data_IF_379989012075
#
_entry.id   IF_379989012075
#
_cell.length_a   1.000
_cell.length_b   1.000
_cell.length_c   1.000
_cell.angle_alpha   90.00
_cell.angle_beta   90.00
_cell.angle_gamma   90.00
#
_symmetry.space_group_name_H-M   'P 1'
#
loop_
_entity.id
_entity.type
_entity.pdbx_description
1 polymer ?
#
# COMPACT_ATOMS: atom_id res chain seq x y z
N UNK A 1 17.62 -23.36 2.05
CA UNK A 1 17.56 -22.16 2.47
C UNK A 1 16.37 -22.38 3.90
N UNK A 2 17.22 -22.24 5.35
CA UNK A 2 16.12 -22.42 6.43
C UNK A 2 14.72 -21.85 5.92
N UNK A 3 13.78 -22.48 6.08
CA UNK A 3 12.48 -21.65 6.16
C UNK A 3 12.12 -20.62 7.25
N UNK A 4 12.33 -19.23 6.86
CA UNK A 4 11.76 -18.40 7.36
C UNK A 4 10.40 -17.86 8.45
N UNK A 5 10.39 -17.94 9.74
CA UNK A 5 9.46 -18.10 10.19
C UNK A 5 8.92 -16.28 10.85
N UNK A 6 7.60 -15.70 10.60
CA UNK A 6 7.66 -14.28 10.84
C UNK A 6 7.69 -13.91 12.15
N UNK A 7 8.45 -13.36 12.55
CA UNK A 7 8.01 -13.17 14.17
C UNK A 7 6.64 -11.64 14.67
N UNK A 8 6.62 -10.98 13.88
CA UNK A 8 5.33 -9.69 14.19
C UNK A 8 4.48 -10.41 13.55
N UNK A 9 3.24 -9.88 14.39
CA UNK A 9 1.93 -10.08 13.70
C UNK A 9 1.35 -9.80 12.62
N UNK A 10 0.41 -10.36 11.91
CA UNK A 10 0.34 -9.67 10.76
C UNK A 10 -1.37 -9.84 10.85
N UNK A 11 -1.75 -8.55 10.34
CA UNK A 11 -3.27 -7.88 10.18
C UNK A 11 -3.31 -8.55 8.77
N UNK A 12 -4.67 -8.96 8.10
CA UNK A 12 -4.73 -9.78 7.12
C UNK A 12 -6.10 -9.04 6.98
N UNK A 13 -6.35 -7.85 6.27
CA UNK A 13 -7.55 -6.99 5.56
C UNK A 13 -8.57 -7.86 4.72
N UNK A 14 -9.47 -8.36 4.75
CA UNK A 14 -10.51 -9.61 3.24
C UNK A 14 -11.99 -8.74 3.12
N UNK A 15 -11.90 -9.22 1.90
CA UNK A 15 -13.79 -8.51 1.85
C UNK A 15 -13.97 -9.90 1.18
N UNK A 16 -14.45 -9.45 0.10
CA UNK A 16 -14.88 -11.07 -1.06
C UNK A 16 -13.95 -11.91 -2.38
N UNK A 17 -13.03 -11.53 -1.96
CA UNK A 17 -11.83 -11.99 -3.44
C UNK A 17 -10.90 -13.29 -2.81
N UNK A 18 -11.98 -14.30 -3.14
CA UNK A 18 -11.04 -15.60 -2.41
C UNK A 18 -10.22 -16.12 -3.59
N UNK A 19 -9.91 -15.61 -4.56
CA UNK A 19 -9.49 -15.73 -5.47
C UNK A 19 -8.05 -15.29 -5.56
N UNK A 20 -7.71 -14.03 -5.31
CA UNK A 20 -6.67 -13.25 -4.97
C UNK A 20 -6.32 -13.75 -3.14
N UNK A 21 -6.87 -13.76 -2.60
CA UNK A 21 -6.52 -14.59 -0.96
C UNK A 21 -5.93 -15.34 -1.05
N UNK A 22 -6.17 -16.51 -1.90
CA UNK A 22 -5.61 -18.03 -1.75
C UNK A 22 -3.74 -18.10 -1.78
N UNK A 23 -3.50 -17.47 -2.91
CA UNK A 23 -1.65 -17.13 -2.76
C UNK A 23 -1.24 -16.80 -1.71
N UNK A 24 -2.08 -15.15 -0.99
CA UNK A 24 -1.81 -14.59 0.15
C UNK A 24 -1.64 -15.71 1.37
N UNK A 25 -2.72 -16.17 1.60
CA UNK A 25 -2.14 -17.27 2.77
C UNK A 25 -1.48 -18.25 2.39
N UNK A 26 -0.96 -18.63 1.15
CA UNK A 26 -0.39 -19.85 0.97
C UNK A 26 1.27 -19.33 1.21
N UNK A 27 1.65 -17.67 1.10
CA UNK A 27 2.94 -16.76 1.54
C UNK A 27 2.87 -17.50 2.87
N UNK A 28 1.48 -16.70 3.40
CA UNK A 28 1.47 -16.60 5.16
C UNK A 28 1.64 -17.89 5.90
N UNK A 29 1.50 -19.79 5.22
CA UNK A 29 1.64 -20.70 5.53
C UNK A 29 3.01 -20.97 5.53
N UNK A 30 3.56 -20.29 4.24
CA UNK A 30 4.98 -20.89 4.30
C UNK A 30 5.69 -20.19 5.21
N UNK A 31 5.41 -19.24 5.81
CA UNK A 31 6.37 -17.97 6.90
C UNK A 31 5.51 -18.30 8.96
N UNK A 32 4.25 -18.71 8.42
CA UNK A 32 3.76 -19.58 9.97
C UNK A 32 4.29 -18.27 10.88
N UNK A 33 3.16 -17.12 10.98
CA UNK A 33 3.43 -16.03 11.57
C UNK A 33 2.70 -16.84 13.04
N UNK A 34 3.04 -16.44 14.45
CA UNK A 34 2.46 -17.05 15.36
C UNK A 34 1.15 -16.20 15.69
N UNK A 35 1.05 -15.33 15.58
CA UNK A 35 -0.08 -14.41 15.41
C UNK A 35 -0.59 -13.69 14.02
N UNK A 36 -1.99 -14.06 14.15
CA UNK A 36 -2.58 -13.39 12.57
C UNK A 36 -3.84 -12.85 12.86
N UNK A 37 -4.46 -11.23 12.87
CA UNK A 37 -5.34 -10.62 12.98
C UNK A 37 -6.23 -10.57 11.73
N UNK A 38 -7.38 -10.83 11.58
CA UNK A 38 -8.28 -11.11 10.28
C UNK A 38 -9.49 -10.24 10.42
N UNK A 39 -9.31 -8.98 9.47
CA UNK A 39 -10.73 -8.28 9.43
C UNK A 39 -11.27 -8.36 8.29
N UNK A 40 -12.42 -8.80 8.20
CA UNK A 40 -13.33 -8.95 7.11
C UNK A 40 -14.70 -8.15 7.37
N UNK A 41 -14.72 -6.95 5.89
CA UNK A 41 -15.89 -6.65 5.76
C UNK A 41 -16.98 -7.16 5.90
N UNK A 42 -18.45 -6.93 5.99
CA UNK A 42 -19.66 -7.53 6.12
C UNK A 42 -19.81 -7.10 4.46
N UNK A 43 -20.75 -7.88 3.89
CA UNK A 43 -21.16 -7.54 2.52
C UNK A 43 -22.19 -6.30 2.16
N UNK A 44 -21.80 -5.70 1.05
CA UNK A 44 -22.80 -4.50 0.34
C UNK A 44 -23.95 -4.91 0.38
N UNK A 45 -24.06 -6.05 0.07
CA UNK A 45 -25.54 -6.30 -0.52
C UNK A 45 -26.06 -8.17 -0.31
N UNK A 46 -27.34 -8.58 -0.55
CA UNK A 46 -27.66 -9.94 -0.20
C UNK A 46 -27.26 -10.64 -1.48
N UNK A 47 -26.23 -10.34 -2.63
CA UNK A 47 -25.98 -10.90 -3.84
C UNK A 47 -24.53 -11.34 -2.85
N UNK A 48 -23.92 -10.08 -2.73
CA UNK A 48 -22.73 -10.30 -1.85
C UNK A 48 -22.27 -11.04 -1.05
N UNK A 49 -23.30 -11.57 0.13
CA UNK A 49 -22.89 -12.02 0.69
C UNK A 49 -22.04 -14.02 0.90
N UNK A 50 -22.51 -14.32 -0.17
CA UNK A 50 -22.54 -15.71 -0.43
C UNK A 50 -20.52 -15.75 -0.58
N UNK A 51 -20.09 -14.60 -1.53
CA UNK A 51 -18.71 -14.26 -1.67
C UNK A 51 -18.10 -13.77 -0.44
N UNK A 52 -18.46 -13.09 0.74
CA UNK A 52 -17.95 -12.94 2.14
C UNK A 52 -17.57 -13.90 2.79
N UNK A 53 -18.71 -14.81 3.09
CA UNK A 53 -18.90 -16.34 3.52
C UNK A 53 -18.10 -17.21 3.23
N UNK A 54 -17.59 -17.35 1.78
CA UNK A 54 -16.84 -17.98 1.36
C UNK A 54 -15.37 -17.68 1.93
N UNK A 55 -14.84 -16.53 1.78
CA UNK A 55 -13.69 -15.70 2.11
C UNK A 55 -13.42 -16.41 3.62
N UNK A 56 -14.41 -16.00 4.64
CA UNK A 56 -14.38 -16.22 6.40
C UNK A 56 -13.93 -17.69 5.74
N UNK A 57 -14.94 -18.12 5.59
CA UNK A 57 -14.79 -19.85 5.84
C UNK A 57 -13.78 -20.45 5.03
N UNK A 58 -13.52 -19.89 4.20
CA UNK A 58 -11.88 -20.44 3.11
C UNK A 58 -10.83 -20.09 4.52
N UNK A 59 -10.34 -19.01 5.11
CA UNK A 59 -9.27 -18.31 6.11
C UNK A 59 -9.77 -19.50 7.64
N UNK A 60 -11.06 -19.85 7.92
CA UNK A 60 -11.41 -20.82 8.88
C UNK A 60 -10.88 -21.88 8.91
N UNK A 61 -10.90 -22.77 7.65
CA UNK A 61 -10.26 -24.13 7.28
C UNK A 61 -9.14 -23.92 6.75
N UNK A 62 -8.24 -23.43 6.65
CA UNK A 62 -6.73 -23.13 5.90
C UNK A 62 -5.84 -22.50 6.75
N UNK A 63 -5.98 -21.56 7.86
CA UNK A 63 -5.24 -21.30 8.79
C UNK A 63 -4.72 -22.62 9.81
N UNK A 64 -3.81 -23.31 9.44
CA UNK A 64 -4.19 -24.86 10.09
C UNK A 64 -2.59 -24.98 10.28
N UNK A 65 -1.84 -24.09 10.91
CA UNK A 65 -0.57 -24.22 11.49
C UNK A 65 -0.88 -23.74 12.62
N UNK A 66 0.46 -23.79 13.91
CA UNK A 66 0.50 -23.26 15.53
C UNK A 66 0.41 -21.81 14.96
N UNK A 67 -0.73 -21.08 15.24
CA UNK A 67 -1.55 -19.95 15.29
C UNK A 67 -2.39 -19.23 16.20
N UNK A 68 -2.10 -17.82 16.76
CA UNK A 68 -3.05 -17.18 17.67
C UNK A 68 -3.90 -16.97 16.51
N UNK A 69 -5.24 -17.19 16.18
CA UNK A 69 -5.99 -16.25 15.26
C UNK A 69 -7.16 -15.23 16.38
N UNK A 70 -7.23 -14.01 15.91
CA UNK A 70 -8.22 -13.00 16.00
C UNK A 70 -8.86 -12.60 15.54
N UNK A 71 -9.80 -12.24 15.37
CA UNK A 71 -11.20 -12.08 13.86
C UNK A 71 -11.70 -10.36 14.33
N UNK A 72 -11.92 -9.91 13.74
CA UNK A 72 -13.19 -8.69 13.26
C UNK A 72 -13.82 -8.74 12.30
N UNK A 73 -14.58 -9.91 12.27
CA UNK A 73 -16.06 -9.93 11.06
C UNK A 73 -16.76 -8.83 11.62
N UNK A 74 -16.98 -8.00 10.32
CA UNK A 74 -18.42 -7.18 10.65
C UNK A 74 -19.67 -7.33 10.38
N UNK A 75 -20.51 -7.22 11.10
CA UNK A 75 -22.21 -7.32 11.38
C UNK A 75 -22.52 -6.56 9.94
N UNK A 76 -22.00 -5.52 9.78
CA UNK A 76 -22.75 -4.40 8.91
C UNK A 76 -21.66 -3.86 7.70
N UNK A 77 -21.89 -3.77 6.52
CA UNK A 77 -21.09 -3.13 5.82
C UNK A 77 -20.44 -1.56 5.73
N UNK A 78 -18.95 -1.73 5.98
CA UNK A 78 -18.46 0.03 6.16
C UNK A 78 -17.48 0.20 4.75
N UNK A 79 -17.97 1.79 4.43
CA UNK A 79 -17.46 2.46 3.72
C UNK A 79 -15.60 1.74 3.35
N UNK A 80 -15.00 1.80 2.44
CA UNK A 80 -13.66 1.27 2.16
C UNK A 80 -12.59 1.99 3.55
N UNK A 81 -12.64 3.36 3.51
CA UNK A 81 -12.00 4.42 4.38
C UNK A 81 -12.70 3.78 5.82
N UNK A 82 -13.56 3.23 6.15
CA UNK A 82 -13.81 3.05 7.59
C UNK A 82 -13.05 1.56 8.30
N UNK A 83 -13.51 1.16 6.99
CA UNK A 83 -13.25 -0.69 7.21
C UNK A 83 -12.03 -0.85 7.33
N UNK A 84 -11.32 -0.03 6.47
CA UNK A 84 -9.57 -0.41 6.03
C UNK A 84 -8.74 0.39 7.87
N UNK A 85 -9.38 2.05 7.75
CA UNK A 85 -8.76 2.40 9.42
C UNK A 85 -8.99 1.84 10.47
N UNK A 86 -10.24 1.51 10.76
CA UNK A 86 -10.45 0.90 12.26
C UNK A 86 -9.94 -0.65 11.92
N UNK A 87 -9.87 -1.44 10.91
CA UNK A 87 -9.06 -2.43 11.19
C UNK A 87 -7.49 -1.90 11.66
N UNK A 88 -6.95 -1.51 11.14
CA UNK A 88 -5.74 -1.33 11.54
C UNK A 88 -5.80 -0.44 12.61
N UNK A 89 -6.94 0.55 13.22
CA UNK A 89 -6.78 0.75 14.89
C UNK A 89 -6.90 -0.24 15.85
N UNK A 90 -7.92 -0.99 15.73
CA UNK A 90 -8.53 -1.93 16.33
C UNK A 90 -6.59 -3.57 16.04
N UNK A 91 -6.00 -3.40 15.43
CA UNK A 91 -4.75 -3.99 15.40
C UNK A 91 -3.68 -3.62 16.34
N UNK A 92 -3.64 -2.28 16.36
CA UNK A 92 -2.49 -1.59 16.67
C UNK A 92 -3.30 -0.91 18.46
N UNK A 93 -4.48 -1.54 18.70
CA UNK A 93 -4.61 -1.36 19.74
C UNK A 93 -3.99 -2.78 20.74
N UNK A 94 -3.97 -3.76 20.05
CA UNK A 94 -3.36 -4.78 20.53
C UNK A 94 -1.94 -5.23 20.08
N UNK A 95 -1.24 -4.72 19.48
CA UNK A 95 0.24 -5.01 18.86
C UNK A 95 1.04 -3.37 19.10
N UNK A 96 2.33 -3.68 19.49
CA UNK A 96 3.39 -2.50 19.44
C UNK A 96 3.56 -1.65 17.54
N UNK A 97 3.28 -3.13 16.88
CA UNK A 97 4.17 -3.14 15.75
C UNK A 97 3.66 -4.15 14.69
N UNK A 98 3.61 -4.14 13.69
CA UNK A 98 3.17 -6.09 12.70
C UNK A 98 2.73 -4.99 11.32
N UNK A 99 3.08 -6.21 10.96
CA UNK A 99 2.54 -6.33 9.27
C UNK A 99 1.27 -6.08 8.57
N UNK A 100 1.16 -5.53 7.67
CA UNK A 100 -0.84 -5.16 7.20
C UNK A 100 -0.77 -5.64 5.73
N UNK A 101 -1.57 -6.35 5.65
CA UNK A 101 -1.36 -7.15 4.88
C UNK A 101 -3.32 -6.67 3.41
N UNK A 102 -3.48 -6.49 2.57
CA UNK A 102 -4.82 -6.49 2.10
C UNK A 102 -5.13 -8.09 1.01
N UNK A 103 -6.24 -8.19 1.04
CA UNK A 103 -6.70 -9.53 0.21
C UNK A 103 -6.08 -10.00 -1.27
N UNK A 104 -5.40 -8.68 -2.31
CA UNK A 104 -4.92 -8.57 -2.97
C UNK A 104 -3.34 -8.03 -3.37
N UNK A 105 -2.66 -8.07 -1.77
CA UNK A 105 -1.39 -7.75 -1.85
C UNK A 105 -0.60 -8.67 -1.87
N UNK A 106 0.20 -9.21 -2.98
CA UNK A 106 1.08 -10.46 -2.55
C UNK A 106 2.00 -10.45 -2.42
N UNK A 107 2.92 -10.62 -1.61
CA UNK A 107 4.29 -10.56 -0.73
C UNK A 107 5.05 -11.70 -1.41
N UNK A 108 6.34 -11.60 -1.34
CA UNK A 108 7.52 -12.35 -1.73
C UNK A 108 7.72 -13.13 -0.18
N UNK A 109 8.74 -13.73 -0.12
CA UNK A 109 8.56 -14.76 1.08
C UNK A 109 9.95 -13.45 1.78
N UNK A 110 10.78 -13.03 1.38
CA UNK A 110 11.69 -12.23 2.34
C UNK A 110 11.03 -11.16 2.64
N UNK A 111 9.91 -10.40 2.08
CA UNK A 111 8.90 -9.28 2.56
C UNK A 111 8.96 -9.09 4.64
N UNK A 112 8.44 -10.60 4.72
CA UNK A 112 8.66 -10.94 6.40
C UNK A 112 9.27 -10.86 6.89
N UNK A 113 10.36 -11.38 6.45
CA UNK A 113 11.98 -10.89 7.16
C UNK A 113 12.14 -9.22 7.02
N UNK A 114 12.21 -9.03 6.27
CA UNK A 114 12.60 -7.03 5.82
C UNK A 114 11.72 -6.04 6.59
N UNK A 115 10.46 -6.84 6.84
CA UNK A 115 9.29 -6.03 7.72
C UNK A 115 10.00 -5.97 9.57
N UNK A 116 10.52 -7.36 9.70
CA UNK A 116 10.46 -8.50 10.72
C UNK A 116 12.18 -7.71 11.45
N UNK A 117 12.82 -7.21 10.59
CA UNK A 117 14.18 -6.83 10.63
C UNK A 117 13.90 -5.26 10.96
N UNK A 118 13.30 -4.58 10.00
CA UNK A 118 13.22 -3.20 9.99
C UNK A 118 12.70 -2.54 11.29
N UNK A 119 11.45 -3.83 11.86
CA UNK A 119 10.18 -2.80 12.85
C UNK A 119 11.02 -3.30 14.22
N UNK A 120 12.47 -4.16 14.29
CA UNK A 120 13.09 -4.02 15.28
C UNK A 120 14.16 -2.94 15.83
N UNK A 121 14.20 -2.91 14.24
CA UNK A 121 15.95 -1.75 13.78
C UNK A 121 15.48 -0.37 14.40
N UNK A 122 13.95 -0.20 13.85
CA UNK A 122 13.22 1.24 14.11
C UNK A 122 12.36 1.35 14.91
N UNK A 123 12.55 0.37 16.28
CA UNK A 123 11.34 0.36 17.13
C UNK A 123 11.03 1.79 17.73
N UNK A 124 12.07 2.41 18.04
CA UNK A 124 12.05 4.06 18.64
C UNK A 124 12.08 5.13 18.21
N UNK A 125 12.82 4.80 16.64
CA UNK A 125 12.82 6.40 15.82
C UNK A 125 11.41 6.62 15.29
N UNK A 126 11.20 7.59 15.74
CA UNK A 126 9.67 8.40 16.00
C UNK A 126 9.61 9.17 14.83
N UNK A 127 10.66 9.14 13.68
CA UNK A 127 10.64 9.76 12.30
C UNK A 127 9.97 8.51 11.49
N UNK A 128 10.59 7.37 11.67
CA UNK A 128 10.28 6.19 10.93
C UNK A 128 8.52 6.06 11.04
N UNK A 129 7.52 5.95 10.38
CA UNK A 129 6.37 5.95 10.33
C UNK A 129 6.01 4.46 10.08
N UNK A 130 6.33 4.17 8.91
CA UNK A 130 6.25 2.76 7.97
C UNK A 130 7.30 2.32 7.51
N UNK A 131 7.25 1.10 7.05
CA UNK A 131 7.90 0.19 6.17
C UNK A 131 6.90 0.10 4.95
N UNK A 132 7.46 0.29 3.57
CA UNK A 132 6.04 0.10 2.47
C UNK A 132 7.31 -1.85 2.16
N UNK A 133 6.87 -2.58 1.58
CA UNK A 133 6.87 -3.71 0.90
C UNK A 133 7.42 -2.90 -1.08
N UNK A 134 6.10 -1.94 -0.84
CA UNK A 134 6.35 -1.36 -3.09
C UNK A 134 7.15 -0.50 -2.92
N UNK A 135 7.89 -0.72 -4.35
CA UNK A 135 8.69 0.35 -5.04
C UNK A 135 8.37 0.67 -6.32
N UNK A 136 8.21 1.25 -7.09
CA UNK A 136 8.06 1.52 -8.69
C UNK A 136 9.41 1.87 -9.38
N UNK A 137 10.69 2.02 -8.41
CA UNK A 137 12.19 2.22 -9.31
C UNK A 137 12.45 1.99 -10.42
N UNK A 138 11.56 0.92 -10.41
CA UNK A 138 12.12 -0.46 -12.39
C UNK A 138 11.62 0.51 -13.08
N UNK A 139 10.32 1.39 -13.12
CA UNK A 139 9.43 2.58 -14.05
C UNK A 139 10.23 3.74 -14.09
N UNK A 140 11.14 3.61 -13.42
CA UNK A 140 12.15 5.23 -13.34
C UNK A 140 12.98 5.21 -15.05
N UNK A 141 12.81 6.76 -15.46
CA UNK A 141 13.64 6.63 -16.71
C UNK A 141 14.90 7.32 -16.62
N UNK A 142 16.11 6.59 -17.24
CA UNK A 142 17.13 6.70 -17.02
C UNK A 142 17.24 8.86 -17.47
N UNK A 143 17.72 9.54 -16.61
CA UNK A 143 17.67 10.93 -16.33
C UNK A 143 18.43 11.48 -17.66
N UNK A 144 19.67 11.32 -18.14
CA UNK A 144 20.38 11.41 -19.18
C UNK A 144 20.90 10.10 -19.75
N UNK A 145 21.39 10.11 -21.09
CA UNK A 145 22.57 9.25 -21.61
C UNK A 145 23.75 8.79 -20.69
N UNK A 146 23.59 9.66 -20.27
CA UNK A 146 25.10 10.15 -18.85
C UNK A 146 25.42 9.43 -17.55
N UNK A 147 23.52 9.00 -17.18
CA UNK A 147 23.07 8.93 -16.15
C UNK A 147 23.21 7.62 -15.90
N UNK A 148 23.57 6.48 -14.97
CA UNK A 148 22.85 5.32 -14.41
C UNK A 148 21.24 5.19 -13.92
N UNK A 149 20.70 4.39 -14.68
CA UNK A 149 19.51 4.76 -13.38
C UNK A 149 19.43 4.48 -12.25
N UNK A 150 18.57 5.76 -11.62
CA UNK A 150 18.51 5.60 -10.21
C UNK A 150 18.73 4.73 -9.22
N UNK A 151 17.56 3.42 -9.20
CA UNK A 151 17.86 2.32 -8.85
C UNK A 151 19.47 1.52 -8.60
N UNK A 152 19.87 1.86 -9.80
CA UNK A 152 21.21 1.27 -10.10
C UNK A 152 22.49 1.59 -9.01
N UNK A 153 22.39 3.71 -9.07
CA UNK A 153 22.86 3.60 -8.09
C UNK A 153 22.66 3.96 -6.37
N UNK A 154 21.60 3.05 -6.34
CA UNK A 154 21.25 3.13 -4.48
C UNK A 154 21.94 1.39 -4.48
N UNK A 155 23.35 1.85 -3.22
CA UNK A 155 23.99 0.78 -2.80
C UNK A 155 23.17 0.37 -1.71
N UNK A 156 22.51 0.72 -1.39
CA UNK A 156 21.58 0.00 -0.04
C UNK A 156 20.53 -0.90 -0.49
N UNK A 157 19.66 -1.77 0.86
CA UNK A 157 19.00 -2.60 -0.08
C UNK A 157 17.78 -1.69 0.31
N UNK A 158 17.56 -0.75 0.74
CA UNK A 158 16.03 0.42 1.12
C UNK A 158 16.80 1.83 1.21
N UNK A 159 15.52 2.81 1.45
CA UNK A 159 16.02 4.00 1.28
C UNK A 159 14.74 4.70 1.95
N UNK A 160 14.91 6.12 2.49
CA UNK A 160 13.80 6.51 3.17
C UNK A 160 13.44 7.49 2.25
N UNK A 161 11.69 7.81 2.14
CA UNK A 161 10.78 8.77 1.18
C UNK A 161 9.95 9.04 2.41
N UNK A 162 9.61 10.34 1.66
CA UNK A 162 8.71 11.11 2.41
C UNK A 162 6.74 10.48 1.67
N UNK A 163 6.71 9.36 0.89
CA UNK A 163 5.61 9.04 0.20
C UNK A 163 5.35 7.88 0.77
N UNK A 164 4.06 7.48 1.51
CA UNK A 164 3.61 6.20 2.13
C UNK A 164 3.29 5.60 0.73
N UNK A 165 3.73 4.30 0.39
CA UNK A 165 3.03 3.61 0.01
C UNK A 165 2.44 1.95 0.52
N UNK A 166 1.10 2.27 0.43
CA UNK A 166 0.56 1.24 1.34
C UNK A 166 0.16 -0.41 0.61
N UNK A 167 0.83 -0.26 -0.59
CA UNK A 167 0.88 -2.53 -0.51
C UNK A 167 1.65 -2.73 -0.39
N UNK A 168 1.38 -3.99 0.91
CA UNK A 168 2.24 -4.71 1.55
C UNK A 168 3.27 -3.88 2.85
N UNK A 169 2.52 -3.48 3.65
CA UNK A 169 3.32 -2.38 4.89
C UNK A 169 3.56 -3.18 5.94
N UNK A 170 4.42 -2.27 6.95
CA UNK A 170 4.37 -2.67 8.13
C UNK A 170 4.50 -1.59 8.66
N UNK A 171 4.27 -1.28 10.15
CA UNK A 171 4.38 0.21 11.34
C UNK A 171 3.84 -0.22 12.34
N UNK A 172 4.23 0.85 13.25
CA UNK A 172 4.16 0.83 14.79
C UNK A 172 2.46 1.49 15.23
N UNK A 173 2.10 1.19 16.45
CA UNK A 173 1.30 1.97 17.07
C UNK A 173 1.48 2.91 17.43
N UNK A 174 2.96 3.72 17.67
CA UNK A 174 3.35 4.87 18.32
C UNK A 174 3.03 5.89 16.30
N UNK A 175 3.23 5.22 15.40
CA UNK A 175 3.38 5.80 14.32
C UNK A 175 1.89 6.16 14.02
N UNK A 176 0.56 5.04 14.20
CA UNK A 176 -0.37 4.80 13.91
C UNK A 176 -1.61 6.09 14.70
N UNK A 177 -0.67 6.08 16.13
CA UNK A 177 -1.62 6.72 16.84
C UNK A 177 -1.57 8.44 16.40
N UNK A 178 -0.69 8.86 15.36
CA UNK A 178 -0.57 9.97 14.74
C UNK A 178 -1.76 10.36 13.74
N UNK A 179 -2.45 9.11 13.29
CA UNK A 179 -3.51 9.27 12.20
C UNK A 179 -3.94 10.01 12.74
N UNK A 180 -4.96 10.92 11.66
CA UNK A 180 -5.98 12.11 11.74
C UNK A 180 -6.51 11.83 10.47
N UNK A 181 -7.68 11.26 10.58
CA UNK A 181 -8.78 10.88 9.32
C UNK A 181 -9.31 11.83 9.13
N UNK A 182 -9.81 12.91 9.90
CA UNK A 182 -10.37 14.58 9.17
C UNK A 182 -9.50 15.58 8.90
N UNK A 183 -9.97 16.06 8.19
CA UNK A 183 -9.40 17.61 8.54
C UNK A 183 -10.39 18.82 8.94
N UNK A 184 -9.82 19.00 9.98
CA UNK A 184 -10.92 20.42 10.69
C UNK A 184 -10.50 21.76 10.05
N UNK A 185 -9.63 22.34 9.59
CA UNK A 185 -9.47 23.07 8.55
C UNK A 185 -8.47 22.98 7.58
N UNK A 186 -9.09 22.48 6.42
CA UNK A 186 -8.32 21.85 5.27
C UNK A 186 -7.33 22.84 4.45
N UNK A 187 -7.62 24.31 4.37
CA UNK A 187 -6.79 25.36 3.89
C UNK A 187 -5.37 25.64 4.86
N UNK A 188 -6.04 25.87 6.16
CA UNK A 188 -4.67 26.29 7.19
C UNK A 188 -3.70 24.91 7.56
N UNK A 189 -4.65 23.64 7.97
CA UNK A 189 -3.79 22.39 7.81
C UNK A 189 -2.81 22.06 6.51
N UNK A 190 -3.41 22.23 5.15
CA UNK A 190 -2.07 22.47 4.23
C UNK A 190 -1.61 23.11 4.11
N UNK A 191 -1.43 24.21 4.61
CA UNK A 191 -0.40 25.05 4.63
C UNK A 191 1.09 25.33 5.35
N UNK A 192 0.65 24.44 6.73
CA UNK A 192 1.70 23.85 7.47
C UNK A 192 2.54 23.14 6.53
N UNK A 193 2.13 22.48 5.63
CA UNK A 193 3.24 21.50 4.94
C UNK A 193 4.02 21.92 4.45
N UNK A 194 5.66 21.80 4.47
CA UNK A 194 6.26 22.35 3.76
C UNK A 194 7.61 21.43 2.48
N UNK A 195 7.14 20.29 2.63
CA UNK A 195 7.91 19.10 2.02
C UNK A 195 8.09 19.07 0.49
N UNK A 196 7.41 20.05 0.03
CA UNK A 196 7.32 20.04 -1.49
C UNK A 196 8.53 20.20 -2.24
N UNK A 197 8.80 19.30 -3.49
CA UNK A 197 10.40 19.26 -3.91
C UNK A 197 9.58 20.38 -4.75
N UNK A 198 8.46 20.57 -5.63
CA UNK A 198 8.33 21.12 -6.92
C UNK A 198 6.28 21.64 -6.47
N UNK A 199 6.09 23.22 -7.16
CA UNK A 199 4.90 23.49 -7.13
C UNK A 199 4.24 22.48 -8.14
N UNK A 200 4.55 21.94 -8.95
CA UNK A 200 3.49 20.63 -9.32
C UNK A 200 3.43 20.02 -8.34
N UNK A 201 4.36 19.38 -7.47
CA UNK A 201 3.88 18.27 -6.51
C UNK A 201 2.61 19.02 -5.69
N UNK A 202 3.31 20.33 -5.24
CA UNK A 202 2.30 20.87 -3.90
C UNK A 202 0.65 21.10 -4.63
N UNK A 203 0.52 21.11 -5.73
CA UNK A 203 -0.78 21.23 -6.79
C UNK A 203 -1.09 19.95 -6.82
N UNK A 204 -0.55 18.82 -7.10
CA UNK A 204 -1.20 17.87 -7.23
C UNK A 204 -1.41 17.04 -5.80
N UNK A 205 -0.96 17.53 -4.79
CA UNK A 205 -1.54 16.58 -3.39
C UNK A 205 -2.77 17.88 -2.44
N UNK A 206 -2.57 18.95 -2.77
CA UNK A 206 -3.47 19.80 -2.78
C UNK A 206 -4.79 19.80 -3.35
N UNK A 207 -4.85 19.52 -4.32
CA UNK A 207 -5.96 18.78 -5.03
C UNK A 207 -6.25 17.68 -4.61
N UNK A 208 -5.67 16.26 -4.03
CA UNK A 208 -6.60 15.04 -3.60
C UNK A 208 -6.61 15.45 -2.16
N UNK A 209 -5.80 16.04 -1.59
CA UNK A 209 -6.50 16.42 -0.07
C UNK A 209 -7.35 17.31 0.15
N UNK A 210 -7.66 18.13 -0.86
CA UNK A 210 -8.87 18.94 -1.19
C UNK A 210 -10.34 18.15 -1.60
N UNK A 211 -10.00 17.25 -2.17
CA UNK A 211 -11.26 16.77 -2.88
C UNK A 211 -11.85 15.56 -1.54
N UNK A 212 -10.57 14.98 -0.89
CA UNK A 212 -11.00 13.93 0.29
C UNK A 212 -11.69 14.70 1.60
N UNK A 213 -11.19 16.16 1.50
CA UNK A 213 -11.69 17.38 2.53
C UNK A 213 -13.16 17.09 2.15
N UNK A 214 -13.50 17.36 0.75
CA UNK A 214 -14.63 17.49 0.39
C UNK A 214 -16.01 16.38 0.37
N UNK A 215 -15.10 15.34 1.14
CA UNK A 215 -15.83 14.25 1.26
C UNK A 215 -16.12 13.62 -0.29
N UNK A 216 -15.64 13.73 -1.41
CA UNK A 216 -15.56 13.59 -2.81
C UNK A 216 -14.82 12.16 -3.12
N UNK A 217 -13.87 11.40 -1.88
CA UNK A 217 -13.03 10.21 -2.38
C UNK A 217 -13.31 9.73 -0.74
N UNK A 218 -13.99 8.10 -0.99
CA UNK A 218 -13.99 7.58 0.78
C UNK A 218 -12.95 6.55 0.40
N UNK A 219 -11.34 7.42 1.21
CA UNK A 219 -10.26 6.42 1.26
C UNK A 219 -9.64 6.60 2.95
N UNK A 220 -8.84 5.49 3.14
CA UNK A 220 -8.02 6.13 4.10
C UNK A 220 -6.38 5.78 4.17
N UNK A 221 -5.90 6.58 2.90
CA UNK A 221 -4.73 6.25 2.64
C UNK A 221 -4.34 8.08 2.42
N UNK A 222 -4.98 8.83 1.85
CA UNK A 222 -4.43 10.30 1.90
C UNK A 222 -4.84 11.14 3.03
N UNK A 223 -6.01 10.91 3.98
CA UNK A 223 -4.88 11.51 5.19
C UNK A 223 -4.17 10.66 6.19
N UNK A 224 -3.41 9.12 5.55
CA UNK A 224 -2.37 8.69 6.21
C UNK A 224 -0.79 9.43 5.61
N UNK A 225 -1.24 9.93 4.49
CA UNK A 225 -0.27 10.91 3.49
C UNK A 225 -0.33 11.70 4.38
N UNK A 226 -1.09 12.91 4.52
CA UNK A 226 -1.62 13.66 5.70
C UNK A 226 -0.67 13.65 6.94
N UNK A 227 -1.37 12.86 7.79
CA UNK A 227 -0.12 12.64 8.74
C UNK A 227 0.88 12.40 9.17
N UNK A 228 1.28 11.77 8.51
CA UNK A 228 2.89 11.31 8.00
C UNK A 228 3.59 12.70 7.80
N UNK A 229 3.24 13.50 6.72
CA UNK A 229 3.82 15.01 6.52
C UNK A 229 3.47 15.62 7.66
N UNK A 230 2.32 15.68 8.40
CA UNK A 230 2.03 16.46 9.00
C UNK A 230 3.38 16.97 10.54
N UNK A 231 3.64 15.79 10.53
CA UNK A 231 4.57 14.69 11.84
C UNK A 231 6.31 14.43 11.30
N UNK A 232 6.58 15.04 9.82
CA UNK A 232 7.75 14.80 9.12
C UNK A 232 8.30 13.47 9.35
N UNK A 233 7.43 12.90 9.34
CA UNK A 233 7.77 11.45 8.96
C UNK A 233 7.98 10.58 7.69
N UNK A 234 8.82 9.51 8.06
CA UNK A 234 9.30 9.09 6.71
C UNK A 234 8.95 7.44 6.63
N UNK A 235 9.02 6.86 5.21
CA UNK A 235 8.81 6.12 5.16
C UNK A 235 10.04 4.90 4.51
N UNK A 236 10.13 4.12 5.13
CA UNK A 236 11.16 3.33 4.59
C UNK A 236 10.41 2.38 3.02
N UNK A 237 11.33 2.55 2.35
CA UNK A 237 11.41 2.01 0.55
C UNK A 237 12.04 0.85 0.48
N UNK A 238 11.97 -0.48 -0.23
CA UNK A 238 12.39 -1.61 -0.60
C UNK A 238 13.25 -1.03 -2.06
N UNK A 239 14.56 -1.53 -2.46
CA UNK A 239 15.07 -1.21 -3.99
C UNK A 239 14.47 -1.67 -4.75
N UNK A 240 14.29 -2.93 -4.88
CA UNK A 240 13.34 -3.79 -4.67
C UNK A 240 11.98 -3.91 -4.81
N UNK A 241 10.69 -3.99 -6.02
CA UNK A 241 9.36 -4.00 -5.16
C UNK A 241 9.44 -5.78 -4.68
N UNK A 242 8.85 -5.68 -3.55
CA UNK A 242 8.52 -6.97 -2.78
C UNK A 242 7.05 -7.97 -2.92
N UNK A 243 5.92 -6.90 -3.47
CA UNK A 243 4.53 -6.85 -3.55
C UNK A 243 4.43 -7.14 -4.91
N UNK A 244 3.43 -7.57 -5.20
CA UNK A 244 2.59 -7.73 -6.61
C UNK A 244 1.44 -7.15 -6.08
N UNK A 245 0.89 -6.58 -7.05
CA UNK A 245 -0.62 -5.86 -6.72
C UNK A 245 -1.94 -6.93 -7.61
N UNK A 246 -2.69 -8.20 -6.86
CA UNK A 246 -3.08 -9.14 -8.22
C UNK A 246 -4.65 -9.04 -8.56
N UNK A 247 -4.93 -7.89 -7.59
CA UNK A 247 -6.56 -6.83 -7.88
C UNK A 247 -6.45 -6.34 -8.92
N UNK A 248 -5.62 -5.73 -9.88
CA UNK A 248 -5.73 -5.22 -11.16
C UNK A 248 -6.49 -5.54 -12.23
N UNK A 249 -7.59 -4.73 -13.35
CA UNK A 249 -8.34 -5.11 -14.28
C UNK A 249 -9.52 -5.71 -14.13
N UNK A 250 -10.38 -5.83 -13.26
CA UNK A 250 -11.44 -6.74 -13.09
C UNK A 250 -12.66 -5.75 -12.66
N UNK A 251 -13.58 -6.14 -12.64
CA UNK A 251 -14.76 -5.31 -12.20
C UNK A 251 -15.00 -5.32 -10.81
N UNK A 252 -14.53 -6.06 -10.32
CA UNK A 252 -15.04 -6.48 -8.93
C UNK A 252 -14.15 -5.16 -7.84
N UNK A 253 -13.01 -4.73 -8.97
CA UNK A 253 -11.89 -3.92 -8.01
C UNK A 253 -12.84 -2.89 -6.94
N UNK A 254 -12.12 -2.42 -6.41
CA UNK A 254 -12.64 -0.65 -5.25
C UNK A 254 -11.78 0.09 -6.06
N UNK A 255 -10.59 0.14 -6.26
CA UNK A 255 -9.46 1.15 -6.31
C UNK A 255 -8.77 1.01 -7.79
N UNK A 256 -9.07 -0.30 -8.19
CA UNK A 256 -8.02 -0.84 -9.52
C UNK A 256 -8.42 -1.02 -10.48
N UNK A 257 -9.73 -0.55 -11.03
CA UNK A 257 -10.77 -0.65 -12.02
C UNK A 257 -10.20 -0.32 -13.51
N UNK A 258 -9.20 0.31 -13.96
CA UNK A 258 -8.87 0.68 -15.19
C UNK A 258 -7.14 0.14 -15.39
N UNK A 259 -6.57 0.26 -16.28
CA UNK A 259 -5.53 -0.37 -16.93
C UNK A 259 -4.22 0.42 -16.31
N UNK A 260 -3.44 -0.38 -15.09
CA UNK A 260 -2.17 0.45 -14.98
C UNK A 260 -0.94 -0.32 -14.91
N UNK A 261 -0.03 0.48 -15.37
CA UNK A 261 1.22 0.01 -15.92
C UNK A 261 1.67 -0.94 -14.36
N UNK A 262 1.52 -0.26 -13.37
CA UNK A 262 2.05 -1.21 -12.03
C UNK A 262 1.41 -2.92 -11.98
N UNK A 263 -0.20 -2.88 -12.58
CA UNK A 263 -0.30 -4.14 -12.73
C UNK A 263 0.02 -5.25 -13.19
N UNK A 264 1.54 -5.08 -13.87
CA UNK A 264 2.45 -6.28 -14.32
C UNK A 264 3.54 -6.10 -13.48
N UNK A 265 3.83 -5.09 -12.33
CA UNK A 265 5.23 -4.98 -11.46
C UNK A 265 5.63 -6.51 -11.27
N UNK A 266 7.06 -6.49 -10.96
CA UNK A 266 7.14 -7.66 -10.94
C UNK A 266 7.39 -7.83 -9.16
N UNK A 267 7.75 -8.81 -8.62
CA UNK A 267 8.39 -8.50 -7.50
C UNK A 267 9.79 -9.51 -6.92
N UNK A 268 9.81 -9.50 -6.52
CA UNK A 268 12.01 -9.58 -5.96
C UNK A 268 12.08 -9.91 -4.62
N UNK A 269 12.51 -11.32 -4.75
CA UNK A 269 13.19 -11.47 -3.19
C UNK A 269 14.47 -10.40 -2.78
N UNK A 270 14.59 -10.71 -1.66
CA UNK A 270 16.14 -9.82 -0.92
C UNK A 270 16.50 -10.87 -0.54
N UNK A 271 18.11 -10.42 -0.02
CA UNK A 271 19.02 -11.30 0.41
C UNK A 271 19.38 -10.95 1.47
N UNK A 272 20.10 -11.36 2.32
CA UNK A 272 20.20 -10.85 4.36
C UNK A 272 21.58 -11.22 4.24
N UNK A 273 22.73 -10.53 4.81
CA UNK A 273 21.90 -9.23 5.61
C UNK A 273 21.40 -8.57 5.17
N UNK A 274 20.62 -7.59 5.62
CA UNK A 274 20.32 -6.19 4.67
C UNK A 274 21.61 -5.26 4.71
N UNK A 275 21.41 -4.15 3.75
CA UNK A 275 22.89 -3.37 3.35
C UNK A 275 21.83 -1.90 3.78
N UNK A 276 22.07 -1.44 5.12
CA UNK A 276 21.47 -0.35 5.41
C UNK A 276 22.09 1.08 5.09
N UNK A 277 21.15 1.68 5.01
CA UNK A 277 21.53 3.35 4.58
C UNK A 277 22.05 3.63 6.40
N UNK A 278 23.13 4.83 5.98
CA UNK A 278 24.13 5.50 7.23
C UNK A 278 22.61 6.16 7.91
N UNK A 279 22.01 7.09 6.94
CA UNK A 279 21.39 8.22 7.56
C UNK A 279 19.62 7.64 7.36
N UNK A 280 19.07 8.79 8.35
CA UNK A 280 17.40 8.50 8.08
C UNK A 280 17.15 9.94 7.93
N UNK A 281 17.06 10.01 6.95
CA UNK A 281 16.89 11.46 5.76
C UNK A 281 16.31 10.85 4.32
N UNK A 282 15.60 11.71 4.09
CA UNK A 282 14.47 11.57 2.64
C UNK A 282 15.40 11.63 1.36
N UNK A 283 15.79 10.42 0.61
CA UNK A 283 16.52 10.53 -0.44
C UNK A 283 15.75 11.50 -1.44
N UNK A 284 16.36 12.72 -2.22
CA UNK A 284 15.37 13.47 -2.75
C UNK A 284 15.48 13.26 -3.89
N UNK A 285 16.26 12.37 -4.66
CA UNK A 285 16.50 11.97 -5.94
C UNK A 285 15.50 10.94 -5.87
N UNK A 286 15.65 9.95 -4.91
CA UNK A 286 14.77 9.04 -5.40
C UNK A 286 13.01 9.47 -4.83
N UNK A 287 12.73 10.10 -4.10
CA UNK A 287 11.47 10.45 -4.25
C UNK A 287 10.72 11.31 -5.15
N UNK A 288 11.99 12.60 -5.67
CA UNK A 288 11.58 12.95 -7.22
C UNK A 288 11.39 11.95 -8.13
N UNK A 289 12.26 10.89 -8.15
CA UNK A 289 11.90 9.73 -9.07
C UNK A 289 10.45 8.99 -8.96
N UNK A 290 10.30 8.60 -7.24
CA UNK A 290 8.65 8.35 -7.15
C UNK A 290 7.36 9.07 -7.47
N UNK A 291 8.07 10.10 -7.69
CA UNK A 291 6.51 11.16 -7.82
C UNK A 291 6.66 11.27 -9.20
N UNK A 292 7.49 11.39 -9.67
CA UNK A 292 7.42 11.22 -11.50
C UNK A 292 6.82 10.09 -11.72
N UNK A 293 7.06 8.79 -11.64
CA UNK A 293 6.94 7.34 -11.91
C UNK A 293 5.29 7.08 -11.10
N UNK A 294 4.70 7.57 -9.96
CA UNK A 294 3.89 7.09 -8.92
C UNK A 294 2.55 7.93 -9.42
N UNK A 295 3.28 9.17 -9.16
CA UNK A 295 1.93 10.89 -8.78
C UNK A 295 1.55 11.75 -10.20
N UNK A 296 2.66 11.97 -11.03
CA UNK A 296 2.60 12.82 -11.81
C UNK A 296 1.88 12.24 -12.82
N UNK A 297 0.98 13.20 -13.13
CA UNK A 297 -0.31 13.23 -14.03
C UNK A 297 0.29 13.19 -15.31
N UNK A 298 0.17 12.01 -16.36
CA UNK A 298 0.76 11.75 -17.63
C UNK A 298 0.98 13.36 -18.62
N UNK A 299 1.94 13.38 -19.49
CA UNK A 299 1.70 14.56 -20.21
C UNK A 299 0.81 14.81 -20.72
N UNK A 300 0.34 15.96 -21.52
CA UNK A 300 -0.51 16.41 -21.53
C UNK A 300 -1.36 16.07 -23.00
N UNK A 301 -0.04 15.73 -24.04
CA UNK A 301 -0.33 15.25 -25.28
C UNK A 301 -0.65 13.73 -24.80
N UNK A 302 -0.68 12.95 -23.63
CA UNK A 302 -0.85 11.79 -23.99
C UNK A 302 -1.91 11.69 -23.17
N UNK A 303 -2.19 12.48 -22.34
CA UNK A 303 -3.84 12.69 -21.54
C UNK A 303 -4.67 13.25 -23.08
N UNK A 304 -4.31 14.06 -23.73
CA UNK A 304 -5.05 13.85 -25.02
C UNK A 304 -5.24 12.97 -25.77
N UNK A 305 -4.49 11.88 -26.79
CA UNK A 305 -4.22 10.92 -26.54
C UNK A 305 -5.42 10.09 -26.36
N UNK A 306 -4.96 9.52 -25.06
CA UNK A 306 -6.06 8.72 -24.54
C UNK A 306 -7.33 9.24 -24.65
N UNK A 307 -7.79 10.28 -24.09
CA UNK A 307 -9.15 11.17 -24.58
C UNK A 307 -9.74 10.74 -26.14
N UNK A 308 -8.58 10.58 -27.45
CA UNK A 308 -9.38 10.34 -28.27
C UNK A 308 -9.70 9.22 -28.48
N UNK A 309 -8.32 8.32 -28.33
CA UNK A 309 -8.57 7.13 -28.08
C UNK A 309 -10.12 5.87 -27.80
N UNK A 310 -10.40 6.77 -26.38
CA UNK A 310 -11.45 6.68 -25.70
C UNK A 310 -12.81 7.02 -26.66
N UNK A 311 -12.82 8.22 -26.97
CA UNK A 311 -13.80 8.61 -27.98
C UNK A 311 -13.90 8.03 -29.32
N UNK A 312 -13.34 7.55 -29.65
CA UNK A 312 -13.04 6.94 -30.88
C UNK A 312 -13.34 5.63 -30.35
N UNK A 313 -13.03 4.35 -29.10
CA UNK A 313 -13.23 3.74 -28.68
C UNK A 313 -14.56 3.20 -28.79
N UNK A 314 -15.20 4.26 -28.41
CA UNK A 314 -16.94 4.45 -28.15
C UNK A 314 -17.50 4.59 -29.45
N UNK A 315 -17.13 5.33 -30.33
CA UNK A 315 -17.81 5.57 -31.47
C UNK A 315 -18.19 4.15 -32.74
N UNK A 316 -16.39 3.26 -32.26
CA UNK A 316 -16.44 2.21 -33.13
C UNK A 316 -16.82 0.64 -32.31
N UNK A 317 -17.13 0.78 -30.95
CA UNK A 317 -17.86 -0.13 -30.32
C UNK A 317 -18.94 -0.72 -31.13
N UNK A 318 -18.69 -2.30 -31.53
CA UNK A 318 -19.71 -2.65 -32.15
C UNK A 318 -20.89 -3.09 -31.31
N UNK A 319 -22.36 -2.64 -31.51
CA UNK A 319 -23.61 -2.76 -30.93
C UNK A 319 -23.93 -4.30 -30.93
N UNK A 320 -23.90 -5.13 -29.73
CA UNK A 320 -24.45 -6.23 -29.17
C UNK A 320 -25.85 -5.74 -29.56
N UNK A 321 -26.09 -7.00 -30.82
CA UNK A 321 -27.35 -7.18 -31.07
C UNK A 321 -28.05 -8.03 -30.10
N UNK A 322 -29.23 -7.61 -29.61
CA UNK A 322 -29.81 -7.98 -28.56
C UNK A 322 -30.16 -9.54 -28.99
#
# INVERSE_FOLDING_TARGET
MLEYQCQNAILLIVYKRADTLKPILNRLKSVKPSKIYIAANSYKNEQEKHLTTQVRQFLENNINWDCQVNKLYRDTHLSAKLSISSAISWFFQQEKQGIILEDDCLPTLSFFRFCDELLERYADEEKVFMISGWSALDFAKNTSVETLHPKAQLQEDYFFSKYPHIWGWASWARAWQKYQLEFSDFESEFNTLDNFYSVKEKHYWHKLFKIYAQGKVDTWDYPFVYSMWKHNGLSIYPKNNMIANIGFNRDDATNTTGESKFAIMPSYEIAFPLKHPNDIQINTKLDTTSFEVAFAPLPLHTRILRKVKKCLYKLFKPKQRR
#
